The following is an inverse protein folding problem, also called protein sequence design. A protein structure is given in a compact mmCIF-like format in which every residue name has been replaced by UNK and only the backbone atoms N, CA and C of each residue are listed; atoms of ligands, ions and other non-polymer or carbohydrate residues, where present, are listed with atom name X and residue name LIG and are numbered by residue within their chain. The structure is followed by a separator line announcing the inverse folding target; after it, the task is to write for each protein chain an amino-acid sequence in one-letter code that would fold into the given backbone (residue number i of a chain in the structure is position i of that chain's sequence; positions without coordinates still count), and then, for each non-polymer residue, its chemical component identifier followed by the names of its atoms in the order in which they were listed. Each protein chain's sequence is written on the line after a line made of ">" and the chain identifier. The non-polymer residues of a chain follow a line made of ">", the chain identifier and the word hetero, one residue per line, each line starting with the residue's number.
data_IF_986188568570
#
_entry.id   IF_986188568570
#
_cell.length_a   1.000
_cell.length_b   1.000
_cell.length_c   1.000
_cell.angle_alpha   90.00
_cell.angle_beta   90.00
_cell.angle_gamma   90.00
#
_symmetry.space_group_name_H-M   'P 1'
#
loop_
_entity.id
_entity.type
_entity.pdbx_description
1 polymer ?
#
# COMPACT_ATOMS: atom_id res chain seq x y z
N UNK A 1 -73.07 19.33 15.70
CA UNK A 1 -73.87 19.70 16.39
C UNK A 1 -73.72 19.12 17.90
N UNK A 2 -73.07 18.94 18.96
CA UNK A 2 -72.66 18.28 20.19
C UNK A 2 -74.34 17.86 21.01
N UNK A 3 -74.27 17.45 22.28
CA UNK A 3 -73.27 17.14 23.37
C UNK A 3 -73.31 15.59 23.73
N UNK A 4 -71.51 15.35 24.34
CA UNK A 4 -71.61 15.72 25.90
C UNK A 4 -72.25 14.84 27.03
N UNK A 5 -71.98 14.16 27.95
CA UNK A 5 -70.90 14.36 28.68
C UNK A 5 -70.95 13.20 29.72
N UNK A 6 -70.02 13.25 30.84
CA UNK A 6 -69.91 12.10 32.07
C UNK A 6 -70.52 11.29 32.61
N UNK A 7 -69.72 10.11 33.30
CA UNK A 7 -68.85 9.82 34.42
C UNK A 7 -69.16 9.54 35.52
N UNK A 8 -68.65 8.31 36.57
CA UNK A 8 -68.17 8.15 37.65
C UNK A 8 -69.37 6.93 38.48
N UNK A 9 -69.16 5.88 39.09
CA UNK A 9 -67.93 5.98 40.41
C UNK A 9 -67.13 4.90 40.36
N UNK A 10 -66.39 3.96 41.12
CA UNK A 10 -65.45 4.20 42.24
C UNK A 10 -66.11 3.08 43.29
N UNK A 11 -64.82 2.27 43.60
CA UNK A 11 -64.55 1.80 44.75
C UNK A 11 -63.03 0.94 44.69
N UNK A 12 -62.24 1.53 45.73
CA UNK A 12 -61.76 1.53 46.52
C UNK A 12 -60.91 0.30 46.57
N UNK A 13 -59.78 0.14 47.59
CA UNK A 13 -59.25 1.54 48.87
C UNK A 13 -57.88 0.82 49.36
N UNK A 14 -56.89 1.54 49.08
CA UNK A 14 -55.63 1.48 50.02
C UNK A 14 -54.73 -0.06 49.92
N UNK A 15 -52.99 0.45 49.72
CA UNK A 15 -52.50 0.56 50.92
C UNK A 15 -50.96 1.61 50.06
N UNK A 16 -50.63 2.21 51.49
CA UNK A 16 -48.91 2.95 51.00
C UNK A 16 -47.90 2.22 50.94
N UNK A 17 -47.09 3.23 50.16
CA UNK A 17 -45.78 3.33 51.33
C UNK A 17 -44.63 4.06 49.98
N UNK A 18 -44.24 5.37 50.02
CA UNK A 18 -43.18 6.08 49.29
C UNK A 18 -41.84 5.25 49.85
N UNK A 19 -40.79 5.43 49.74
CA UNK A 19 -40.63 5.55 48.25
C UNK A 19 -38.64 5.13 47.41
N UNK A 20 -38.95 5.39 46.16
CA UNK A 20 -37.27 4.41 45.90
C UNK A 20 -37.46 5.48 44.25
N UNK A 21 -36.52 6.44 44.15
CA UNK A 21 -36.08 6.98 43.29
C UNK A 21 -35.33 6.53 42.10
N UNK A 22 -35.85 5.68 40.94
CA UNK A 22 -35.08 5.30 39.59
C UNK A 22 -35.08 5.89 38.87
N UNK A 23 -33.65 6.07 38.90
CA UNK A 23 -32.93 6.98 37.63
C UNK A 23 -33.49 6.53 36.25
N UNK A 24 -33.51 7.58 35.44
CA UNK A 24 -33.32 7.42 33.65
C UNK A 24 -31.98 6.58 33.05
N UNK A 25 -32.34 5.80 32.84
CA UNK A 25 -31.38 5.17 31.70
C UNK A 25 -31.90 5.65 30.48
N UNK A 26 -30.18 6.31 30.60
CA UNK A 26 -29.70 6.84 29.05
C UNK A 26 -29.35 5.77 28.03
N UNK A 27 -30.35 5.80 26.69
CA UNK A 27 -29.70 5.17 25.54
C UNK A 27 -28.59 5.47 25.51
N UNK A 28 -27.27 4.60 25.87
CA UNK A 28 -26.12 4.99 25.23
C UNK A 28 -26.33 4.84 23.85
N UNK A 29 -25.82 6.37 23.25
CA UNK A 29 -25.43 6.15 21.47
C UNK A 29 -24.11 5.57 21.10
N UNK A 30 -24.47 5.13 20.22
CA UNK A 30 -22.91 4.16 19.74
C UNK A 30 -22.00 5.20 19.87
N UNK A 31 -20.75 4.84 20.98
CA UNK A 31 -19.36 5.52 21.03
C UNK A 31 -18.71 5.88 20.10
N UNK A 32 -18.79 7.28 19.57
CA UNK A 32 -18.14 7.53 18.63
C UNK A 32 -16.34 7.08 18.61
N UNK A 33 -16.28 6.35 17.62
CA UNK A 33 -15.07 5.89 17.38
C UNK A 33 -13.61 6.73 16.89
N UNK A 34 -12.94 6.87 18.45
CA UNK A 34 -11.83 7.63 17.95
C UNK A 34 -11.16 7.39 17.08
N UNK A 35 -11.48 8.13 16.03
CA UNK A 35 -10.56 8.08 14.68
C UNK A 35 -9.34 9.15 15.10
N UNK A 36 -8.35 8.19 16.21
CA UNK A 36 -7.05 8.07 15.98
C UNK A 36 -6.62 8.05 14.78
N UNK A 37 -5.84 9.33 13.87
CA UNK A 37 -5.13 9.48 13.18
C UNK A 37 -4.05 8.52 13.33
N UNK A 38 -3.60 7.03 13.23
CA UNK A 38 -2.71 6.60 12.75
C UNK A 38 -1.60 7.43 11.71
N UNK A 39 -0.63 7.78 12.51
CA UNK A 39 0.31 8.63 11.85
C UNK A 39 1.05 8.02 10.68
N UNK A 40 1.23 8.69 9.24
CA UNK A 40 1.62 8.15 8.10
C UNK A 40 2.30 6.97 8.21
N UNK A 41 2.76 6.38 7.55
CA UNK A 41 4.15 5.27 7.22
C UNK A 41 5.09 5.74 7.31
N UNK A 42 5.94 6.10 7.70
CA UNK A 42 7.40 7.61 7.76
C UNK A 42 8.38 6.82 6.55
N UNK A 43 8.51 7.14 5.32
CA UNK A 43 9.59 5.84 4.71
C UNK A 43 10.85 5.75 5.45
N UNK A 44 11.49 4.47 5.19
CA UNK A 44 12.61 4.82 5.96
C UNK A 44 14.04 5.54 5.15
N UNK A 45 14.50 6.21 6.30
CA UNK A 45 15.43 7.39 5.51
C UNK A 45 17.14 7.05 5.24
N UNK A 46 17.13 5.40 5.19
CA UNK A 46 18.60 4.85 5.08
C UNK A 46 18.81 3.77 4.19
N UNK A 47 19.86 3.53 3.83
CA UNK A 47 20.38 2.82 2.70
C UNK A 47 20.72 1.54 3.54
N UNK A 48 20.47 0.35 3.88
CA UNK A 48 20.75 -0.40 4.52
C UNK A 48 21.53 -1.74 3.80
N UNK A 49 22.16 -2.61 4.42
CA UNK A 49 22.54 -4.09 3.44
C UNK A 49 21.58 -4.86 2.96
N UNK A 50 21.64 -5.66 2.38
CA UNK A 50 20.65 -6.70 2.06
C UNK A 50 20.27 -7.90 2.85
N UNK A 51 18.61 -7.48 3.66
CA UNK A 51 18.29 -8.24 4.11
C UNK A 51 17.60 -9.52 4.03
N UNK A 52 17.94 -10.43 3.98
CA UNK A 52 17.31 -11.96 3.82
C UNK A 52 15.54 -11.86 4.11
N UNK A 53 15.01 -11.35 4.78
CA UNK A 53 13.43 -10.68 5.09
C UNK A 53 13.14 -9.93 4.26
N UNK A 54 13.25 -9.63 3.28
CA UNK A 54 12.75 -8.80 2.48
C UNK A 54 11.97 -9.54 1.26
N UNK A 55 12.40 -11.03 0.77
CA UNK A 55 11.54 -12.16 0.16
C UNK A 55 10.07 -12.18 0.92
N UNK A 56 10.55 -12.38 2.38
CA UNK A 56 9.64 -12.54 3.38
C UNK A 56 8.44 -11.91 3.04
N UNK A 57 8.62 -10.07 3.36
CA UNK A 57 7.62 -8.85 3.27
C UNK A 57 7.13 -8.87 1.70
N UNK A 58 8.10 -9.62 1.10
CA UNK A 58 6.99 -9.15 -0.20
C UNK A 58 5.97 -10.43 -0.01
N UNK A 59 6.33 -11.75 0.39
CA UNK A 59 5.56 -13.02 0.08
C UNK A 59 4.00 -12.06 1.17
N UNK A 60 4.22 -11.80 2.21
CA UNK A 60 3.24 -11.02 2.65
C UNK A 60 2.47 -10.52 2.45
N UNK A 61 3.14 -9.49 1.44
CA UNK A 61 2.38 -8.29 1.19
C UNK A 61 1.59 -8.88 -0.53
N UNK A 62 2.08 -9.84 -0.97
CA UNK A 62 1.30 -10.52 -1.92
C UNK A 62 0.20 -11.27 -1.42
N UNK A 63 0.56 -11.79 -0.70
CA UNK A 63 -0.69 -13.12 0.12
C UNK A 63 -1.80 -12.02 0.90
N UNK A 64 -1.79 -10.81 0.47
CA UNK A 64 -2.11 -9.65 1.17
C UNK A 64 -3.40 -9.22 0.32
N UNK A 65 -2.87 -8.89 -0.80
CA UNK A 65 -3.40 -9.05 -2.45
C UNK A 65 -4.48 -9.68 -3.12
N UNK A 66 -3.96 -10.77 -2.90
CA UNK A 66 -4.63 -11.89 -3.80
C UNK A 66 -5.66 -12.03 -3.27
N UNK A 67 -6.33 -11.97 -2.21
CA UNK A 67 -7.96 -12.49 -2.03
C UNK A 67 -8.90 -11.33 -3.21
N UNK A 68 -8.19 -10.26 -3.00
CA UNK A 68 -8.55 -8.88 -3.65
C UNK A 68 -8.28 -9.19 -5.54
N UNK A 69 -7.42 -9.75 -5.87
CA UNK A 69 -7.19 -10.18 -7.68
C UNK A 69 -7.65 -11.34 -7.72
N UNK A 70 -8.54 -12.17 -7.05
CA UNK A 70 -8.91 -12.94 -7.62
C UNK A 70 -10.22 -12.92 -8.91
N UNK A 71 -10.25 -14.20 -9.58
CA UNK A 71 -10.74 -14.05 -11.20
C UNK A 71 -10.08 -12.94 -12.59
N UNK A 72 -8.98 -11.78 -11.46
CA UNK A 72 -8.78 -11.16 -12.63
C UNK A 72 -7.27 -12.01 -13.33
N UNK A 73 -6.65 -12.23 -13.55
CA UNK A 73 -5.67 -12.77 -14.76
C UNK A 73 -4.45 -11.88 -14.33
N UNK A 74 -3.49 -12.37 -13.85
CA UNK A 74 -2.41 -11.37 -13.21
C UNK A 74 -1.02 -12.16 -12.34
N UNK A 75 -0.29 -11.70 -12.92
CA UNK A 75 0.95 -12.09 -11.78
C UNK A 75 1.49 -10.97 -10.93
N UNK A 76 1.78 -11.48 -9.62
CA UNK A 76 2.53 -10.51 -8.76
C UNK A 76 4.11 -10.54 -8.61
N UNK A 77 4.60 -9.46 -8.61
CA UNK A 77 6.14 -9.72 -8.96
C UNK A 77 6.68 -9.00 -8.03
N UNK A 78 8.01 -8.99 -7.19
CA UNK A 78 9.11 -8.32 -6.51
C UNK A 78 9.86 -8.41 -7.30
N UNK A 79 10.23 -6.37 -7.62
CA UNK A 79 10.68 -5.60 -8.50
C UNK A 79 11.96 -5.01 -7.96
N UNK A 80 12.27 -3.93 -7.80
CA UNK A 80 13.66 -3.03 -7.52
C UNK A 80 14.65 -3.48 -6.96
N UNK A 81 15.31 -2.89 -6.28
CA UNK A 81 16.22 -2.90 -5.42
C UNK A 81 16.28 -4.29 -4.30
N UNK A 82 15.37 -4.05 -3.88
CA UNK A 82 14.95 -5.34 -2.52
C UNK A 82 14.60 -7.00 -3.33
N UNK A 83 14.64 -6.71 -4.52
CA UNK A 83 14.54 -8.11 -4.94
C UNK A 83 15.85 -8.78 -5.50
N UNK A 84 17.03 -8.26 -5.88
CA UNK A 84 17.90 -8.62 -5.79
C UNK A 84 18.66 -8.82 -5.39
N UNK A 85 18.95 -10.43 -4.51
CA UNK A 85 19.77 -10.67 -3.18
C UNK A 85 21.91 -9.77 -3.19
N UNK A 86 21.98 -9.42 -2.29
CA UNK A 86 23.20 -8.71 -2.28
C UNK A 86 23.46 -7.57 -2.19
N UNK A 87 22.43 -7.27 -2.96
CA UNK A 87 22.14 -5.58 -3.04
C UNK A 87 21.51 -4.69 -1.90
N UNK A 88 22.49 -3.67 -1.55
CA UNK A 88 22.18 -2.81 -0.40
C UNK A 88 21.29 -1.61 -0.87
N UNK A 89 19.84 -1.66 -0.15
CA UNK A 89 18.94 -0.83 -0.71
C UNK A 89 17.94 -0.34 0.63
N UNK A 90 17.17 1.09 0.05
CA UNK A 90 16.12 1.65 1.06
C UNK A 90 15.43 0.61 1.63
N UNK A 91 15.21 0.09 2.53
CA UNK A 91 14.16 -1.13 2.80
C UNK A 91 12.81 -0.84 2.40
N UNK A 92 12.46 -0.68 1.41
CA UNK A 92 10.98 -0.55 1.07
C UNK A 92 10.94 -1.76 -0.44
N UNK A 93 9.71 -2.57 -0.41
CA UNK A 93 9.75 -3.76 -1.23
C UNK A 93 8.79 -2.75 -2.52
N UNK A 94 9.28 -3.20 -3.64
CA UNK A 94 8.65 -2.76 -5.12
C UNK A 94 8.02 -3.99 -5.51
N UNK A 95 6.40 -3.84 -5.51
CA UNK A 95 5.70 -4.66 -6.17
C UNK A 95 4.87 -4.29 -7.90
N UNK A 96 5.27 -5.45 -8.36
CA UNK A 96 3.94 -5.07 -9.48
C UNK A 96 3.06 -6.45 -9.52
N UNK A 97 1.88 -5.95 -9.99
CA UNK A 97 0.64 -6.50 -10.31
C UNK A 97 0.43 -6.40 -11.99
N UNK A 98 1.07 -7.58 -12.51
CA UNK A 98 1.05 -7.68 -13.74
C UNK A 98 0.29 -8.30 -14.54
N UNK A 99 -0.56 -7.21 -15.29
CA UNK A 99 -1.57 -7.98 -16.08
C UNK A 99 -1.20 -7.85 -17.65
N UNK A 100 -2.05 -9.10 -18.19
CA UNK A 100 -1.54 -9.26 -19.51
C UNK A 100 -2.23 -8.20 -20.67
N UNK A 101 -3.15 -7.77 -20.43
CA UNK A 101 -4.04 -6.37 -21.29
C UNK A 101 -4.42 -5.46 -20.36
N UNK A 102 -4.03 -4.56 -21.37
CA UNK A 102 -4.41 -3.04 -21.23
C UNK A 102 -6.49 -2.88 -20.35
N UNK A 103 -7.14 -3.56 -20.95
CA UNK A 103 -8.18 -3.96 -20.80
C UNK A 103 -8.89 -4.19 -19.32
N UNK A 104 -7.69 -5.02 -18.68
CA UNK A 104 -7.48 -5.71 -17.39
C UNK A 104 -7.12 -4.27 -15.90
N UNK A 105 -6.66 -3.66 -16.87
CA UNK A 105 -5.99 -2.17 -15.87
C UNK A 105 -6.92 -1.91 -14.53
N UNK A 106 -8.27 -1.27 -15.45
CA UNK A 106 -9.12 -0.47 -14.58
C UNK A 106 -10.09 -1.74 -13.67
N UNK A 107 -10.20 -2.55 -13.83
CA UNK A 107 -10.65 -4.09 -13.12
C UNK A 107 -9.66 -3.85 -12.05
N UNK A 108 -8.69 -4.32 -11.98
CA UNK A 108 -7.02 -4.69 -11.14
C UNK A 108 -6.94 -3.19 -10.34
N UNK A 109 -7.11 -1.88 -10.57
CA UNK A 109 -7.41 -0.96 -10.17
C UNK A 109 -8.32 -0.80 -9.12
N UNK A 110 -9.56 -1.01 -9.48
CA UNK A 110 -10.44 -0.81 -8.64
C UNK A 110 -10.62 -2.62 -7.03
N UNK A 111 -9.91 -3.44 -7.88
CA UNK A 111 -9.41 -4.52 -6.94
C UNK A 111 -8.60 -3.46 -5.57
N UNK A 112 -7.80 -3.53 -6.08
CA UNK A 112 -6.08 -3.13 -4.99
C UNK A 112 -6.91 -1.79 -4.31
N UNK A 113 -7.98 -0.47 -4.80
CA UNK A 113 -8.48 0.17 -3.79
C UNK A 113 -9.49 -0.57 -2.70
N UNK A 114 -9.99 -1.91 -3.67
CA UNK A 114 -11.01 -2.47 -2.54
C UNK A 114 -10.10 -2.70 -1.23
N UNK A 115 -8.39 -3.22 -1.72
CA UNK A 115 -7.87 -3.87 -0.67
C UNK A 115 -7.45 -2.39 0.17
N UNK A 116 -7.63 -1.26 0.23
CA UNK A 116 -7.42 0.23 0.79
C UNK A 116 -6.08 1.00 0.38
N UNK A 117 -5.58 0.38 -0.31
CA UNK A 117 -5.01 1.36 -1.43
C UNK A 117 -5.95 2.67 -2.11
N UNK A 118 -4.55 3.96 -2.41
CA UNK A 118 -5.30 5.16 -2.47
C UNK A 118 -4.94 5.05 -4.28
N UNK A 119 -5.23 4.93 -5.32
CA UNK A 119 -4.81 5.22 -6.98
C UNK A 119 -4.60 6.48 -6.81
N UNK A 120 -3.08 7.00 -7.74
CA UNK A 120 -2.56 8.07 -7.65
C UNK A 120 -2.16 8.40 -9.32
N UNK A 121 -2.85 7.66 -10.10
CA UNK A 121 -2.72 7.64 -11.69
C UNK A 121 -1.68 7.53 -11.87
N UNK A 122 -0.63 7.77 -12.77
CA UNK A 122 0.66 7.57 -13.68
C UNK A 122 2.11 7.99 -13.08
N UNK A 123 1.65 8.92 -12.31
CA UNK A 123 2.76 9.62 -11.89
C UNK A 123 3.69 10.42 -12.77
N UNK A 124 3.43 10.79 -14.15
CA UNK A 124 4.22 10.96 -15.51
C UNK A 124 4.78 9.54 -16.21
N UNK A 125 4.49 8.33 -15.71
CA UNK A 125 5.33 7.47 -16.04
C UNK A 125 4.27 6.63 -17.09
N UNK A 126 4.12 6.42 -18.17
CA UNK A 126 3.12 5.76 -18.96
C UNK A 126 3.11 4.16 -19.24
N UNK A 127 1.95 3.62 -18.63
CA UNK A 127 1.59 2.78 -18.93
C UNK A 127 2.07 1.84 -17.02
N UNK A 128 2.00 2.72 -16.00
CA UNK A 128 2.43 2.12 -15.01
C UNK A 128 1.34 2.80 -14.04
N UNK A 129 0.29 2.29 -13.48
CA UNK A 129 -0.52 3.13 -12.17
C UNK A 129 -0.28 3.21 -11.05
N UNK A 130 0.11 3.94 -10.08
CA UNK A 130 0.74 3.45 -8.76
C UNK A 130 -0.22 3.93 -8.16
N UNK A 131 0.17 3.72 -6.31
CA UNK A 131 -0.79 3.77 -5.71
C UNK A 131 0.21 4.19 -4.15
N UNK A 132 -0.46 4.61 -3.13
CA UNK A 132 -0.49 5.47 -1.93
C UNK A 132 -0.80 3.93 -0.83
N UNK A 133 0.07 3.41 -0.29
CA UNK A 133 -0.18 2.61 1.05
C UNK A 133 -1.16 2.93 1.96
N UNK A 134 -2.29 1.60 2.43
CA UNK A 134 -2.97 2.29 3.28
C UNK A 134 -2.34 2.17 4.88
N UNK A 135 -3.00 2.63 5.64
CA UNK A 135 -2.70 3.15 7.25
C UNK A 135 -2.03 1.48 8.14
N UNK A 136 -2.55 0.88 7.58
CA UNK A 136 -2.46 -0.39 8.64
C UNK A 136 -1.65 -1.52 7.69
N UNK A 137 -0.75 -0.89 6.58
CA UNK A 137 0.34 -1.62 5.84
C UNK A 137 1.56 -2.34 7.26
N UNK A 138 1.67 -3.43 6.73
CA UNK A 138 2.71 -4.32 8.15
C UNK A 138 3.96 -3.84 7.42
N UNK A 139 4.08 -3.65 5.68
CA UNK A 139 5.79 -3.54 5.36
C UNK A 139 5.31 -2.26 4.68
N UNK A 140 6.39 -1.46 4.57
CA UNK A 140 6.90 -0.22 3.40
C UNK A 140 7.14 -1.01 2.28
N UNK A 141 6.18 -0.43 1.08
CA UNK A 141 6.17 -0.81 -0.34
C UNK A 141 5.55 -0.11 -0.99
N UNK A 142 6.44 -0.13 -2.35
CA UNK A 142 5.51 0.37 -3.54
C UNK A 142 4.72 -0.34 -4.35
N UNK A 143 3.60 -0.19 -4.82
CA UNK A 143 2.75 -1.10 -5.45
C UNK A 143 2.31 -0.53 -6.91
N UNK A 144 2.64 -1.21 -7.75
CA UNK A 144 1.98 -1.02 -9.16
C UNK A 144 1.08 -1.79 -10.04
N UNK A 145 0.38 -1.23 -11.10
CA UNK A 145 -0.40 -2.13 -11.82
C UNK A 145 0.52 -1.45 -13.18
N UNK A 146 0.59 -2.70 -13.65
CA UNK A 146 1.39 -2.58 -14.95
C UNK A 146 1.10 -3.66 -16.46
N UNK A 147 1.21 -3.71 -17.38
CA UNK A 147 0.41 -4.37 -18.32
C UNK A 147 2.03 -5.03 -19.47
N UNK A 148 1.49 -6.46 -18.97
CA UNK A 148 2.98 -7.58 -19.73
C UNK A 148 3.48 -6.69 -20.92
N UNK A 149 4.96 -6.84 -21.08
CA UNK A 149 5.42 -6.44 -21.99
C UNK A 149 5.59 -5.25 -22.39
N UNK A 150 4.97 -3.74 -21.50
CA UNK A 150 5.25 -2.86 -22.06
C UNK A 150 6.09 -2.09 -21.24
N UNK A 151 6.86 -0.96 -21.58
CA UNK A 151 7.89 -0.63 -21.18
C UNK A 151 8.21 -0.62 -19.71
N UNK A 152 7.29 -0.22 -18.52
CA UNK A 152 7.93 0.13 -17.27
C UNK A 152 8.04 -1.22 -16.57
N UNK A 153 6.88 -2.75 -17.14
CA UNK A 153 7.22 -4.19 -16.80
C UNK A 153 8.25 -3.96 -17.32
N UNK A 154 8.69 -3.56 -18.55
CA UNK A 154 10.18 -4.58 -19.22
C UNK A 154 11.31 -4.25 -18.50
N UNK A 155 11.62 -2.55 -18.26
CA UNK A 155 12.53 -2.33 -17.07
C UNK A 155 12.82 -2.56 -15.74
N UNK A 156 11.83 -2.69 -14.91
CA UNK A 156 11.61 -3.20 -13.93
C UNK A 156 12.81 -4.92 -14.14
N UNK A 157 11.67 -5.70 -14.90
CA UNK A 157 12.56 -6.93 -14.75
C UNK A 157 13.90 -6.95 -15.08
N UNK A 158 14.30 -6.27 -16.51
CA UNK A 158 15.45 -6.39 -16.89
C UNK A 158 16.42 -5.25 -16.08
N UNK A 159 16.03 -4.66 -15.21
CA UNK A 159 16.79 -4.28 -14.00
C UNK A 159 17.13 -5.15 -12.94
N UNK A 160 16.16 -6.06 -12.67
CA UNK A 160 16.50 -6.94 -11.41
C UNK A 160 17.14 -7.54 -11.85
N UNK A 161 16.63 -8.82 -13.18
CA UNK A 161 17.37 -10.09 -13.84
C UNK A 161 19.15 -9.53 -13.89
N UNK A 162 19.04 -8.35 -14.75
CA UNK A 162 20.19 -8.47 -14.82
C UNK A 162 21.40 -7.65 -13.43
N UNK A 163 20.71 -7.19 -12.68
CA UNK A 163 21.63 -7.15 -11.45
C UNK A 163 21.82 -8.23 -10.24
N UNK A 164 20.74 -9.56 -10.89
CA UNK A 164 20.96 -10.36 -9.75
C UNK A 164 22.19 -11.10 -10.82
N UNK A 165 22.53 -11.17 -11.81
CA UNK A 165 23.00 -12.19 -12.83
C UNK A 165 24.75 -11.18 -13.00
N UNK A 166 24.74 -9.95 -12.98
CA UNK A 166 26.19 -9.13 -13.16
C UNK A 166 26.50 -8.78 -11.96
N UNK A 167 27.47 -9.04 -10.96
CA UNK A 167 28.08 -8.44 -9.90
C UNK A 167 28.48 -7.41 -10.13
N UNK A 168 28.92 -6.81 -10.94
CA UNK A 168 29.90 -5.86 -11.35
C UNK A 168 28.92 -4.76 -11.00
N UNK A 169 27.63 -4.55 -12.28
CA UNK A 169 26.73 -3.61 -11.94
C UNK A 169 25.86 -3.47 -10.88
N UNK A 170 25.86 -4.67 -10.16
CA UNK A 170 25.41 -5.04 -8.90
C UNK A 170 26.24 -3.81 -7.70
N UNK A 171 27.45 -4.35 -7.86
CA UNK A 171 28.04 -3.36 -6.96
C UNK A 171 28.61 -1.79 -6.99
N UNK A 172 28.32 -1.32 -8.71
CA UNK A 172 28.38 -0.46 -9.10
C UNK A 172 27.12 0.68 -8.12
N UNK A 173 25.80 -0.17 -8.77
CA UNK A 173 24.73 0.29 -8.03
C UNK A 173 24.41 0.25 -6.43
N UNK A 174 25.17 -0.04 -5.83
CA UNK A 174 25.07 -0.43 -4.40
C UNK A 174 25.71 1.28 -3.84
N UNK A 175 27.10 0.71 -4.44
CA UNK A 175 28.06 1.79 -4.37
C UNK A 175 27.46 3.48 -4.33
N UNK A 176 26.94 3.42 -5.47
CA UNK A 176 26.23 4.92 -5.89
C UNK A 176 25.14 5.16 -4.69
N UNK A 177 24.15 4.12 -4.67
CA UNK A 177 23.16 4.26 -2.97
C UNK A 177 23.92 5.10 -2.18
N UNK A 178 24.73 3.78 -1.62
CA UNK A 178 25.55 3.98 -0.49
C UNK A 178 25.85 5.92 -0.44
N UNK A 179 26.44 6.32 -1.52
CA UNK A 179 27.43 7.38 -1.47
C UNK A 179 26.06 8.45 -1.64
N UNK A 180 24.75 8.35 -1.89
CA UNK A 180 24.03 9.38 -2.12
C UNK A 180 22.91 9.00 -0.72
N UNK A 181 23.21 7.86 0.21
CA UNK A 181 22.55 7.61 1.31
C UNK A 181 22.50 8.88 2.58
N UNK A 182 23.21 9.87 2.42
CA UNK A 182 23.03 11.45 3.04
C UNK A 182 21.53 12.06 2.27
N UNK A 183 21.67 12.24 1.36
CA UNK A 183 20.32 13.14 0.78
C UNK A 183 19.05 12.70 0.75
N UNK A 184 18.76 11.21 1.49
CA UNK A 184 17.92 11.14 1.66
C UNK A 184 16.61 11.41 2.67
N UNK A 185 17.21 12.17 3.39
CA UNK A 185 16.73 12.87 4.42
C UNK A 185 16.58 14.71 4.04
N UNK A 186 17.32 15.08 3.19
CA UNK A 186 17.64 16.86 3.35
C UNK A 186 17.29 17.16 1.67
N UNK A 187 17.15 15.96 0.44
CA UNK A 187 17.58 16.40 -0.91
C UNK A 187 17.22 15.20 -1.60
N UNK A 188 15.58 14.85 -2.13
CA UNK A 188 14.76 13.47 -2.69
C UNK A 188 15.61 13.43 -4.13
N UNK A 189 15.39 15.16 -4.47
CA UNK A 189 15.63 14.85 -5.91
C UNK A 189 16.99 14.75 -6.25
N UNK A 190 17.92 14.95 -5.48
CA UNK A 190 19.45 14.95 -5.49
C UNK A 190 19.41 13.59 -5.44
N UNK A 191 19.01 13.21 -4.42
CA UNK A 191 18.81 11.42 -4.46
C UNK A 191 18.32 10.59 -5.22
N UNK A 192 17.62 11.11 -5.95
CA UNK A 192 16.65 10.19 -7.24
C UNK A 192 17.19 10.60 -8.61
N UNK A 193 18.07 11.76 -9.28
CA UNK A 193 18.31 11.95 -10.51
C UNK A 193 19.88 11.53 -10.86
N UNK A 194 20.51 11.44 -9.97
CA UNK A 194 21.88 10.76 -10.81
C UNK A 194 21.54 9.08 -10.56
N UNK A 195 20.65 8.85 -10.02
CA UNK A 195 20.35 6.72 -10.28
C UNK A 195 19.61 6.66 -11.35
N UNK A 196 18.68 8.16 -12.01
CA UNK A 196 18.38 7.77 -13.11
C UNK A 196 19.44 7.54 -14.49
N UNK A 197 20.07 8.13 -14.11
CA UNK A 197 21.43 8.15 -15.08
C UNK A 197 22.06 6.70 -15.62
N UNK A 198 22.51 6.02 -13.83
CA UNK A 198 23.07 4.98 -13.87
C UNK A 198 22.10 3.35 -14.24
N UNK A 199 20.78 3.74 -14.09
CA UNK A 199 19.57 3.08 -14.11
C UNK A 199 19.88 2.65 -15.51
N UNK A 200 19.50 3.92 -16.40
CA UNK A 200 19.67 4.29 -17.96
C UNK A 200 20.59 3.41 -18.60
N UNK A 201 21.89 3.31 -18.41
CA UNK A 201 23.22 2.30 -18.50
C UNK A 201 23.32 1.39 -18.33
N UNK A 202 22.97 1.03 -16.65
CA UNK A 202 22.33 -0.56 -17.06
C UNK A 202 21.33 -1.27 -18.06
N UNK A 203 20.07 -0.99 -18.09
CA UNK A 203 19.37 -1.60 -18.61
C UNK A 203 19.71 -1.39 -20.01
N UNK A 204 20.48 -0.50 -20.91
CA UNK A 204 21.30 -0.23 -22.34
C UNK A 204 22.07 -1.25 -21.87
N UNK A 205 23.31 -1.83 -21.37
CA UNK A 205 24.02 -2.92 -21.35
C UNK A 205 23.21 -4.51 -20.71
N UNK A 206 22.12 -4.55 -20.26
CA UNK A 206 20.79 -5.32 -20.14
C UNK A 206 20.64 -6.20 -21.25
N UNK A 207 19.95 -4.97 -22.02
CA UNK A 207 19.47 -5.40 -23.22
C UNK A 207 20.31 -5.63 -24.62
N UNK A 208 21.64 -5.72 -24.58
CA UNK A 208 22.69 -6.11 -25.34
C UNK A 208 23.47 -7.20 -25.12
N UNK A 209 22.37 -7.95 -24.25
CA UNK A 209 22.87 -8.79 -23.45
C UNK A 209 22.18 -10.37 -23.08
N UNK A 210 20.98 -9.64 -23.67
CA UNK A 210 19.78 -10.76 -23.92
C UNK A 210 19.43 -11.11 -25.50
#
# INVERSE_FOLDING_TARGET
>A
MGPAQRVAARTGVHDRQHPARRRTARLHGPARRDRRHRGAVIPPASVVEYDPQWPVWFAEIRSRLTPYLEGIPHTIEHVGSTAVPGLAAKPIIDVDVVVPAVDLVPPTVAAIVAAGYQHEGDLGIPGREAFTLPADAAHHHHLYVVVEGNKAHLDHMLLRDHLRADAGDRERYAALKRELAHLLTTDRAAYVEPKAGLVEEILQRAAQSS
#
